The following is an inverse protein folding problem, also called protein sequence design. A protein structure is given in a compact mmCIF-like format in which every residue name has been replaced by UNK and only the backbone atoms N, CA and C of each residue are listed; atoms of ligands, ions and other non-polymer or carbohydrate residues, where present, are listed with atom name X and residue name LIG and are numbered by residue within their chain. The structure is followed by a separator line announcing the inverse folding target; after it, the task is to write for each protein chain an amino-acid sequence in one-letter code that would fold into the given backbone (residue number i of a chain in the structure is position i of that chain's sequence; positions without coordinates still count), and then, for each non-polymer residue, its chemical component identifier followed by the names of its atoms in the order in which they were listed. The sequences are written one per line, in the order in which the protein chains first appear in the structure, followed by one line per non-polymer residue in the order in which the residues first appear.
data_IF_339920331644
#
_entry.id   IF_339920331644
#
_cell.length_a   1.000
_cell.length_b   1.000
_cell.length_c   1.000
_cell.angle_alpha   90.00
_cell.angle_beta   90.00
_cell.angle_gamma   90.00
#
_symmetry.space_group_name_H-M   'P 1'
#
loop_
_entity.id
_entity.type
_entity.pdbx_description
1 polymer ?
#
# COMPACT_ATOMS: atom_id res chain seq x y z
N UNK A 1 -23.42 12.40 16.15
CA UNK A 1 -22.48 11.21 15.70
C UNK A 1 -21.31 11.33 16.86
N UNK A 2 -21.36 9.49 16.49
CA UNK A 2 -19.80 9.16 17.49
C UNK A 2 -18.91 9.79 16.45
N UNK A 3 -17.71 9.93 17.60
CA UNK A 3 -16.21 10.20 16.79
C UNK A 3 -16.29 9.18 15.89
N UNK A 4 -15.13 9.51 15.04
CA UNK A 4 -14.83 8.43 13.95
C UNK A 4 -13.58 7.93 14.39
N UNK A 5 -12.61 8.78 15.59
CA UNK A 5 -11.23 8.18 16.07
C UNK A 5 -11.47 7.47 17.46
N UNK A 6 -11.21 6.35 17.54
CA UNK A 6 -11.47 5.36 18.34
C UNK A 6 -10.38 4.74 19.26
N UNK A 7 -10.20 5.34 20.60
CA UNK A 7 -9.53 5.01 21.68
C UNK A 7 -9.63 4.09 22.68
N UNK A 8 -8.64 2.83 22.33
CA UNK A 8 -8.42 1.13 23.41
C UNK A 8 -7.42 1.71 24.28
N UNK A 9 -6.38 1.81 24.28
CA UNK A 9 -5.45 2.89 24.40
C UNK A 9 -4.86 4.53 24.76
N UNK A 10 -4.43 5.01 26.44
CA UNK A 10 -4.69 6.47 26.26
C UNK A 10 -3.41 6.57 25.44
N UNK A 11 -2.44 5.88 25.08
CA UNK A 11 -0.74 6.26 23.93
C UNK A 11 -1.51 6.20 22.92
N UNK A 12 -2.78 5.85 22.44
CA UNK A 12 -3.47 6.74 21.18
C UNK A 12 -3.19 8.30 20.59
N UNK A 13 -4.22 8.74 21.81
CA UNK A 13 -4.23 10.28 22.23
C UNK A 13 -3.34 11.49 21.25
N UNK A 14 -2.30 10.96 21.85
CA UNK A 14 -1.28 12.22 21.56
C UNK A 14 -0.65 11.95 19.79
N UNK A 15 -1.33 10.17 19.39
CA UNK A 15 -1.54 10.42 18.36
C UNK A 15 -2.43 11.11 17.09
N UNK A 16 -3.59 11.19 17.50
CA UNK A 16 -5.08 11.38 17.50
C UNK A 16 -4.62 13.63 17.46
N UNK A 17 -4.25 13.56 18.52
CA UNK A 17 -4.22 15.20 18.92
C UNK A 17 -5.34 15.42 19.90
N UNK A 18 -5.55 16.35 19.93
CA UNK A 18 -6.61 17.55 20.67
C UNK A 18 -7.98 17.49 19.63
N UNK A 19 -7.74 17.77 18.32
CA UNK A 19 -8.82 17.86 17.46
C UNK A 19 -8.77 17.39 16.20
N UNK A 20 -8.32 15.86 16.19
CA UNK A 20 -8.19 14.95 14.61
C UNK A 20 -9.64 14.97 13.73
N UNK A 21 -9.35 15.93 12.33
CA UNK A 21 -10.52 15.59 11.52
C UNK A 21 -10.08 14.30 10.52
N UNK A 22 -11.69 13.93 9.79
CA UNK A 22 -11.63 12.93 8.84
C UNK A 22 -12.76 13.73 7.49
N UNK A 23 -12.21 13.53 6.74
CA UNK A 23 -12.90 14.69 5.71
C UNK A 23 -12.67 13.84 4.29
N UNK A 24 -13.89 13.54 3.85
CA UNK A 24 -14.10 13.05 2.23
C UNK A 24 -13.36 14.06 1.62
N UNK A 25 -12.42 13.83 0.60
CA UNK A 25 -11.70 14.62 -0.50
C UNK A 25 -12.24 14.35 -2.10
N UNK A 26 -12.36 13.46 -2.18
CA UNK A 26 -13.13 12.84 -3.52
C UNK A 26 -13.60 11.82 -3.38
N UNK A 27 -14.32 11.17 -4.14
CA UNK A 27 -15.68 10.18 -4.25
C UNK A 27 -15.89 10.08 -5.78
N UNK A 28 -15.19 9.22 -6.88
CA UNK A 28 -15.13 8.71 -7.82
C UNK A 28 -16.53 7.58 -8.46
N UNK A 29 -17.15 7.57 -9.13
CA UNK A 29 -18.78 6.93 -8.96
C UNK A 29 -18.55 5.87 -9.55
N UNK A 30 -18.16 5.77 -11.13
CA UNK A 30 -17.83 4.71 -11.33
C UNK A 30 -17.32 3.43 -11.74
N UNK A 31 -16.02 3.58 -10.61
CA UNK A 31 -14.79 2.72 -10.14
C UNK A 31 -14.80 2.88 -9.19
N UNK A 32 -13.99 1.61 -8.70
CA UNK A 32 -13.26 2.06 -7.37
C UNK A 32 -11.76 2.64 -7.76
N UNK A 33 -11.60 3.71 -7.54
CA UNK A 33 -10.71 4.55 -8.18
C UNK A 33 -9.26 4.31 -6.96
N UNK A 34 -9.11 4.35 -5.65
CA UNK A 34 -8.66 4.56 -4.85
C UNK A 34 -8.54 3.13 -3.99
N UNK A 35 -7.83 1.98 -4.00
CA UNK A 35 -7.20 0.53 -2.97
C UNK A 35 -6.08 0.61 -3.51
N UNK A 36 -5.05 0.94 -3.97
CA UNK A 36 -3.76 0.64 -3.81
C UNK A 36 -2.98 1.68 -3.99
N UNK A 37 -1.31 1.41 -4.14
CA UNK A 37 -0.45 2.37 -3.62
C UNK A 37 -0.17 3.21 -2.41
N UNK A 38 -1.22 4.28 -3.42
CA UNK A 38 -1.26 5.31 -1.74
C UNK A 38 0.33 6.30 -1.50
N UNK A 39 1.03 6.50 -2.72
CA UNK A 39 2.16 7.08 -2.97
C UNK A 39 2.28 8.73 -2.78
N UNK A 40 2.48 9.50 -1.80
CA UNK A 40 2.78 11.08 -1.50
C UNK A 40 3.60 11.03 -2.12
N UNK A 41 3.68 12.18 -2.98
CA UNK A 41 5.33 12.76 -3.86
C UNK A 41 4.90 14.06 -2.99
N UNK A 42 6.07 14.13 -2.08
CA UNK A 42 6.08 15.67 -1.36
C UNK A 42 6.21 16.63 -1.83
N UNK A 43 7.46 16.88 -2.92
CA UNK A 43 7.80 17.48 -3.79
C UNK A 43 6.72 18.52 -4.42
N UNK A 44 5.58 17.66 -5.28
CA UNK A 44 5.21 18.58 -5.37
C UNK A 44 2.94 18.50 -5.17
N UNK A 45 3.47 17.96 -4.53
CA UNK A 45 2.09 17.86 -3.08
C UNK A 45 0.65 16.70 -3.85
N UNK A 46 1.38 16.00 -4.61
CA UNK A 46 0.63 15.16 -5.35
C UNK A 46 0.66 13.78 -4.29
N UNK A 47 -0.48 12.91 -5.10
CA UNK A 47 -0.52 11.00 -4.29
C UNK A 47 -0.69 10.58 -5.91
N UNK A 48 -0.25 9.45 -5.62
CA UNK A 48 -0.53 8.45 -6.51
C UNK A 48 -1.58 6.98 -6.01
N UNK A 49 -1.84 6.91 -6.98
CA UNK A 49 -3.39 5.57 -5.96
C UNK A 49 -3.51 4.82 -7.76
N UNK A 50 -3.93 3.71 -7.08
CA UNK A 50 -4.33 2.49 -8.21
C UNK A 50 -5.59 1.78 -8.05
N UNK A 51 -6.27 1.84 -8.71
CA UNK A 51 -7.58 1.39 -8.68
C UNK A 51 -7.66 0.07 -8.35
N UNK A 52 -8.76 -0.51 -7.65
CA UNK A 52 -9.14 -1.82 -7.52
C UNK A 52 -10.05 -2.43 -8.94
N UNK A 53 -10.11 -3.38 -9.28
CA UNK A 53 -10.14 -3.76 -10.59
C UNK A 53 -11.82 -3.68 -10.73
N UNK A 54 -12.10 -3.41 -12.12
CA UNK A 54 -12.85 -2.95 -12.98
C UNK A 54 -13.60 -3.45 -13.85
N UNK A 55 -14.33 -3.42 -14.14
CA UNK A 55 -14.99 -3.99 -15.79
C UNK A 55 -14.46 -2.88 -16.73
N UNK A 56 -13.89 -2.34 -17.23
CA UNK A 56 -14.01 -1.35 -18.22
C UNK A 56 -14.73 -1.76 -19.46
N UNK A 57 -15.51 -0.29 -20.00
CA UNK A 57 -16.48 -0.84 -21.11
C UNK A 57 -15.23 -0.26 -22.15
N UNK A 58 -15.51 -1.17 -23.20
CA UNK A 58 -14.90 -0.93 -24.62
C UNK A 58 -14.35 -0.16 -25.15
N UNK A 59 -15.14 1.17 -24.84
CA UNK A 59 -14.93 2.79 -25.92
C UNK A 59 -14.30 3.69 -24.25
N UNK A 60 -13.74 2.39 -23.20
CA UNK A 60 -13.55 3.74 -21.63
C UNK A 60 -12.31 3.59 -21.57
N UNK A 61 -11.34 2.52 -22.49
CA UNK A 61 -10.21 1.85 -22.35
C UNK A 61 -8.90 2.56 -22.70
N UNK A 62 -9.33 4.01 -23.01
CA UNK A 62 -7.79 5.14 -23.11
C UNK A 62 -7.66 5.53 -21.71
N UNK A 63 -6.37 4.83 -21.23
CA UNK A 63 -5.66 5.07 -20.07
C UNK A 63 -5.76 4.26 -19.14
N UNK A 64 -6.09 2.65 -18.92
CA UNK A 64 -6.26 2.00 -18.26
C UNK A 64 -5.48 0.64 -18.69
N UNK A 65 -4.60 -0.36 -17.64
CA UNK A 65 -4.43 -1.50 -18.14
C UNK A 65 -5.31 -2.21 -18.44
N UNK A 66 -5.54 -2.97 -19.12
CA UNK A 66 -6.51 -4.05 -19.63
C UNK A 66 -6.15 -5.29 -19.96
N UNK A 67 -6.73 -6.41 -19.20
CA UNK A 67 -6.90 -8.02 -19.63
C UNK A 67 -8.38 -8.14 -19.35
N UNK A 68 -8.67 -9.55 -20.40
CA UNK A 68 -9.98 -10.01 -20.30
C UNK A 68 -11.20 -9.32 -19.80
N UNK A 69 -11.64 -8.43 -20.21
CA UNK A 69 -12.19 -7.16 -19.57
C UNK A 69 -12.30 -6.29 -18.28
N UNK A 70 -11.56 -6.38 -17.50
CA UNK A 70 -10.47 -5.95 -15.87
C UNK A 70 -9.88 -4.91 -16.39
N UNK A 71 -9.97 -4.11 -15.86
CA UNK A 71 -8.91 -2.56 -15.86
C UNK A 71 -8.34 -2.23 -14.40
N UNK A 72 -7.28 -2.08 -14.24
CA UNK A 72 -6.73 -1.13 -13.47
C UNK A 72 -6.10 0.42 -14.17
N UNK A 73 -6.78 1.18 -12.56
CA UNK A 73 -6.04 2.91 -13.65
C UNK A 73 -5.13 2.97 -12.43
N UNK A 74 -4.91 3.73 -12.65
CA UNK A 74 -3.54 4.44 -12.22
C UNK A 74 -4.17 5.99 -12.23
N UNK A 75 -4.02 7.11 -10.78
CA UNK A 75 -4.86 8.03 -10.89
C UNK A 75 -3.65 8.92 -10.28
N UNK A 76 -3.45 9.97 -10.72
CA UNK A 76 -2.70 10.88 -9.88
C UNK A 76 -3.86 12.22 -9.33
N UNK A 77 -3.38 12.66 -8.21
CA UNK A 77 -4.32 13.37 -7.50
C UNK A 77 -3.43 14.63 -7.22
N UNK A 78 -4.08 15.48 -7.28
CA UNK A 78 -3.45 16.72 -7.19
C UNK A 78 -4.27 17.35 -5.61
N UNK A 79 -3.25 17.25 -4.38
CA UNK A 79 -3.80 17.87 -3.26
C UNK A 79 -3.94 19.15 -3.06
N UNK A 80 -5.00 19.74 -2.20
CA UNK A 80 -5.10 20.61 -1.81
C UNK A 80 -3.65 20.96 -0.75
N UNK A 81 -3.35 22.58 -0.83
CA UNK A 81 -2.43 22.48 -0.12
C UNK A 81 -2.53 21.90 1.53
N UNK A 82 -0.78 22.19 2.12
CA UNK A 82 -2.02 21.94 3.22
C UNK A 82 -1.98 22.96 3.96
N UNK A 83 -3.12 22.79 4.94
CA UNK A 83 -3.56 23.76 6.22
C UNK A 83 -2.24 24.33 6.72
N UNK A 84 -2.00 25.30 6.88
CA UNK A 84 -1.48 26.12 8.04
C UNK A 84 -2.02 25.99 9.31
N UNK A 85 -1.74 26.14 10.65
CA UNK A 85 -2.75 25.59 11.51
C UNK A 85 -3.82 26.17 12.24
N UNK A 86 -3.99 27.47 11.48
CA UNK A 86 -4.93 28.62 11.67
C UNK A 86 -6.53 28.38 11.41
N UNK A 87 -6.73 27.30 11.29
CA UNK A 87 -7.95 27.07 10.99
C UNK A 87 -9.20 27.31 10.23
N UNK A 88 -8.50 28.24 8.88
CA UNK A 88 -9.45 28.53 7.70
C UNK A 88 -9.24 27.54 7.15
N UNK A 89 -10.40 26.91 7.26
CA UNK A 89 -11.45 26.21 6.13
C UNK A 89 -11.39 26.88 4.95
N UNK A 90 -10.37 27.03 4.13
CA UNK A 90 -10.11 27.38 2.82
C UNK A 90 -11.88 26.44 2.08
N UNK A 91 -12.41 27.43 1.47
CA UNK A 91 -14.01 26.83 1.05
C UNK A 91 -13.33 25.48 -0.04
N UNK A 92 -14.52 24.82 -0.51
CA UNK A 92 -14.39 23.76 -1.29
C UNK A 92 -13.79 23.44 -1.97
N UNK A 93 -12.40 22.94 -1.24
CA UNK A 93 -11.25 22.59 -2.51
C UNK A 93 -11.47 21.50 -3.63
N UNK A 94 -11.27 21.86 -5.03
CA UNK A 94 -11.64 21.20 -6.36
C UNK A 94 -10.13 20.38 -6.27
N UNK A 95 -10.58 18.85 -6.06
CA UNK A 95 -8.88 17.95 -5.86
C UNK A 95 -9.41 17.68 -7.66
N UNK A 96 -7.89 17.54 -8.49
CA UNK A 96 -7.84 17.15 -9.36
C UNK A 96 -7.26 15.91 -9.80
N UNK A 97 -8.29 15.00 -10.40
CA UNK A 97 -7.52 14.06 -10.71
C UNK A 97 -7.27 13.54 -12.08
N UNK A 98 -6.09 12.91 -12.47
CA UNK A 98 -5.64 12.80 -13.81
C UNK A 98 -5.37 11.38 -13.65
N UNK A 99 -5.98 10.56 -14.82
CA UNK A 99 -5.94 9.33 -14.93
C UNK A 99 -4.47 9.16 -16.06
N UNK A 100 -3.70 8.15 -15.43
CA UNK A 100 -2.31 7.86 -16.48
C UNK A 100 -2.20 6.83 -16.87
N UNK A 101 -2.13 6.54 -18.11
CA UNK A 101 -1.73 4.96 -18.56
C UNK A 101 0.12 4.65 -18.78
N UNK A 102 1.13 4.93 -17.99
CA UNK A 102 2.49 4.68 -18.28
C UNK A 102 2.77 3.30 -18.77
N UNK A 103 3.37 3.29 -20.04
CA UNK A 103 3.75 2.09 -20.73
C UNK A 103 4.31 1.16 -20.17
N UNK A 104 4.04 0.20 -19.94
CA UNK A 104 5.07 -0.89 -19.41
C UNK A 104 4.11 -1.21 -17.63
N UNK A 105 3.51 -0.80 -17.21
CA UNK A 105 3.08 -0.94 -15.97
C UNK A 105 1.52 -1.66 -16.79
N UNK A 106 1.32 -2.46 -16.26
CA UNK A 106 -0.11 -3.34 -16.43
C UNK A 106 -0.41 -4.06 -15.32
N UNK A 107 -1.81 -3.99 -15.48
CA UNK A 107 -2.34 -4.19 -13.39
C UNK A 107 -1.52 -3.90 -12.45
N UNK A 108 -1.54 -2.63 -12.20
CA UNK A 108 -0.68 -1.64 -11.19
C UNK A 108 -0.96 -2.12 -10.05
N UNK A 109 -0.32 -2.56 -8.56
CA UNK A 109 -1.28 -2.85 -7.47
C UNK A 109 -0.49 -1.74 -6.38
N UNK A 110 -0.13 -2.33 -5.73
CA UNK A 110 1.04 -1.46 -5.16
C UNK A 110 2.10 -0.29 -5.16
N UNK A 111 2.53 0.41 -4.29
CA UNK A 111 3.59 1.56 -4.41
C UNK A 111 4.37 2.19 -3.92
N UNK A 112 5.51 2.67 -3.61
CA UNK A 112 6.37 3.25 -3.19
C UNK A 112 6.97 4.27 -3.70
N UNK A 113 7.91 5.71 -3.04
CA UNK A 113 8.68 6.42 -2.99
C UNK A 113 9.90 5.84 -3.54
N UNK A 114 10.38 6.10 -4.74
CA UNK A 114 11.67 5.48 -5.30
C UNK A 114 12.47 6.85 -5.64
N UNK A 115 13.31 7.40 -4.34
CA UNK A 115 14.13 8.63 -4.47
C UNK A 115 12.87 9.53 -4.28
N UNK A 116 13.25 10.84 -4.87
CA UNK A 116 12.20 12.13 -4.85
C UNK A 116 11.57 12.38 -6.01
N UNK A 117 11.22 11.74 -6.89
CA UNK A 117 10.84 11.89 -8.35
C UNK A 117 10.33 10.83 -9.08
N UNK A 118 10.77 10.07 -8.63
CA UNK A 118 9.77 8.63 -9.35
C UNK A 118 8.84 7.91 -8.22
N UNK A 119 7.82 6.89 -8.64
CA UNK A 119 7.25 5.96 -7.58
C UNK A 119 7.67 4.41 -8.49
N UNK A 120 7.85 3.60 -7.78
CA UNK A 120 8.09 2.03 -7.91
C UNK A 120 6.22 1.59 -7.65
N UNK A 121 6.16 0.38 -9.03
CA UNK A 121 5.07 0.01 -8.87
C UNK A 121 5.16 -1.07 -8.76
N UNK A 122 4.53 -2.05 -7.96
CA UNK A 122 4.10 -3.55 -8.31
C UNK A 122 3.37 -3.77 -9.45
N UNK A 123 3.73 -3.82 -11.06
CA UNK A 123 2.98 -4.57 -11.73
C UNK A 123 2.37 -5.99 -12.24
N UNK A 124 1.19 -6.42 -11.98
CA UNK A 124 1.31 -7.71 -11.60
C UNK A 124 1.16 -8.35 -12.99
N UNK A 125 1.39 -7.55 -14.04
CA UNK A 125 1.19 -8.18 -15.50
C UNK A 125 0.15 -8.91 -15.55
N UNK A 126 -0.23 -9.82 -17.32
CA UNK A 126 -1.52 -9.95 -17.62
C UNK A 126 -1.03 -11.52 -17.93
N UNK A 127 -2.25 -12.78 -18.28
CA UNK A 127 -1.90 -13.65 -18.98
C UNK A 127 -0.92 -13.84 -20.54
N UNK A 128 -0.65 -12.29 -20.72
CA UNK A 128 0.31 -12.42 -22.20
C UNK A 128 1.40 -11.77 -21.72
N UNK A 129 1.22 -10.94 -20.53
CA UNK A 129 3.00 -10.41 -20.21
C UNK A 129 3.15 -10.61 -18.58
N UNK A 130 4.77 -10.65 -19.09
CA UNK A 130 5.47 -10.83 -17.25
C UNK A 130 4.75 -9.32 -16.66
N UNK A 131 4.82 -9.88 -15.02
CA UNK A 131 4.28 -8.61 -14.35
C UNK A 131 6.09 -8.42 -13.48
N UNK A 132 5.93 -7.65 -12.81
CA UNK A 132 7.20 -7.51 -11.87
C UNK A 132 6.92 -6.07 -10.98
N UNK A 133 8.55 -5.43 -11.07
CA UNK A 133 8.37 -4.36 -10.45
C UNK A 133 9.51 -3.10 -11.63
N UNK A 134 7.99 -2.06 -11.85
CA UNK A 134 8.65 -0.96 -12.73
C UNK A 134 8.79 0.37 -12.10
N UNK A 135 9.67 1.20 -12.16
CA UNK A 135 10.33 2.25 -12.23
C UNK A 135 9.24 3.31 -12.90
N UNK A 136 8.46 4.21 -12.15
CA UNK A 136 7.77 5.74 -13.44
C UNK A 136 8.43 6.55 -12.39
N UNK A 137 8.65 7.51 -13.43
CA UNK A 137 8.51 9.35 -13.14
C UNK A 137 7.57 9.59 -12.85
N UNK A 138 7.45 9.97 -11.62
CA UNK A 138 6.36 11.10 -10.97
C UNK A 138 6.12 12.41 -11.77
N UNK A 139 6.63 12.88 -12.88
CA UNK A 139 6.28 13.55 -13.60
C UNK A 139 5.82 13.46 -14.99
N UNK A 140 5.15 14.34 -15.92
CA UNK A 140 4.95 13.88 -17.40
C UNK A 140 6.48 13.70 -18.55
N UNK A 141 6.41 12.97 -18.99
CA UNK A 141 5.38 11.98 -19.52
C UNK A 141 5.30 10.77 -18.87
N UNK A 142 5.53 10.46 -17.84
CA UNK A 142 5.61 9.74 -16.84
C UNK A 142 6.33 8.44 -17.39
N UNK A 143 8.00 8.61 -17.54
CA UNK A 143 8.37 7.35 -18.51
C UNK A 143 9.01 6.52 -17.01
N UNK A 144 8.56 4.73 -17.99
CA UNK A 144 8.93 3.79 -17.24
C UNK A 144 10.19 2.91 -17.67
N UNK A 145 10.66 2.56 -16.30
CA UNK A 145 11.68 1.33 -17.01
C UNK A 145 11.65 0.05 -15.60
N UNK A 146 11.71 -1.38 -16.20
CA UNK A 146 11.76 -2.23 -15.40
C UNK A 146 12.17 -2.52 -14.56
N UNK A 147 12.81 -2.72 -13.06
CA UNK A 147 13.38 -2.93 -12.49
C UNK A 147 13.91 -4.31 -12.10
N UNK A 148 12.92 -5.62 -11.92
CA UNK A 148 13.17 -6.75 -12.36
C UNK A 148 11.74 -7.61 -12.47
N UNK A 149 11.54 -8.61 -13.11
CA UNK A 149 10.46 -9.32 -13.91
C UNK A 149 10.21 -10.75 -13.63
N UNK A 150 11.21 -11.16 -12.87
CA UNK A 150 11.41 -12.67 -12.78
C UNK A 150 12.42 -12.91 -11.68
N UNK A 151 11.85 -14.06 -10.88
CA UNK A 151 12.87 -15.00 -9.78
C UNK A 151 14.15 -16.00 -10.68
N UNK A 152 14.62 -15.74 -11.47
CA UNK A 152 15.81 -16.43 -12.01
C UNK A 152 15.07 -16.98 -12.99
N UNK A 153 14.36 -16.31 -13.69
CA UNK A 153 13.68 -16.63 -15.06
C UNK A 153 12.35 -17.42 -14.81
N UNK A 154 12.21 -17.61 -13.28
CA UNK A 154 10.49 -17.51 -13.29
C UNK A 154 9.94 -16.94 -13.04
N UNK A 155 8.42 -16.40 -13.58
CA UNK A 155 7.48 -15.47 -13.50
C UNK A 155 7.12 -15.26 -12.09
N UNK A 156 7.13 -13.79 -11.74
CA UNK A 156 5.99 -13.67 -10.38
C UNK A 156 5.05 -14.19 -10.70
N UNK A 157 4.18 -14.34 -9.51
CA UNK A 157 3.00 -14.93 -9.58
C UNK A 157 1.84 -13.74 -10.08
N UNK A 158 1.98 -12.37 -8.90
CA UNK A 158 1.30 -11.14 -8.89
C UNK A 158 1.61 -10.16 -7.93
N UNK A 159 2.87 -9.35 -8.26
CA UNK A 159 3.38 -9.15 -7.25
C UNK A 159 2.24 -7.75 -6.27
N UNK A 160 2.40 -7.55 -5.00
CA UNK A 160 1.28 -6.78 -4.62
C UNK A 160 1.76 -5.84 -4.02
N UNK A 161 2.68 -5.62 -2.76
CA UNK A 161 3.34 -4.21 -2.17
C UNK A 161 5.09 -4.51 -2.09
N UNK A 162 5.14 -3.23 -2.23
CA UNK A 162 6.21 -2.57 -1.81
C UNK A 162 6.97 -1.46 -1.25
N UNK A 163 8.31 -2.33 -0.71
CA UNK A 163 9.35 -1.12 0.00
C UNK A 163 10.50 -0.79 -0.62
N UNK A 164 11.45 0.11 0.20
CA UNK A 164 12.80 0.22 -0.35
C UNK A 164 13.17 0.61 1.00
N UNK A 165 14.37 -0.32 1.09
CA UNK A 165 15.12 -0.34 2.48
C UNK A 165 16.25 0.99 2.24
N UNK A 166 16.99 1.51 3.00
CA UNK A 166 17.85 2.64 3.57
C UNK A 166 18.96 2.04 2.70
N UNK A 167 18.76 0.97 2.33
CA UNK A 167 20.67 0.24 1.58
C UNK A 167 20.37 0.45 -0.37
N UNK A 168 19.27 0.53 0.26
CA UNK A 168 18.28 0.94 -1.42
C UNK A 168 18.18 -0.31 -2.14
N UNK A 169 17.69 -1.68 -1.30
CA UNK A 169 17.34 -2.60 -1.50
C UNK A 169 15.64 -2.91 -1.51
N UNK A 170 15.44 -3.38 -2.68
CA UNK A 170 13.68 -3.38 -2.67
C UNK A 170 12.98 -4.94 -2.29
N UNK A 171 11.69 -4.36 -1.10
CA UNK A 171 11.71 -5.89 -0.90
C UNK A 171 10.14 -5.77 -1.11
N UNK A 172 9.93 -6.99 -1.46
CA UNK A 172 8.07 -6.99 -2.01
C UNK A 172 7.73 -8.22 -2.13
N UNK A 173 6.22 -8.42 -1.93
CA UNK A 173 5.74 -9.57 -1.68
C UNK A 173 4.88 -10.14 -2.58
N UNK A 174 4.84 -11.21 -3.23
CA UNK A 174 4.11 -11.75 -4.69
C UNK A 174 3.08 -13.25 -4.32
N UNK A 175 2.21 -13.36 -3.82
CA UNK A 175 0.96 -13.50 -3.92
C UNK A 175 0.28 -14.22 -5.40
N UNK A 176 -0.75 -15.37 -5.26
CA UNK A 176 -1.48 -15.87 -5.98
C UNK A 176 -2.50 -14.73 -6.57
N UNK A 177 -2.79 -13.71 -6.11
CA UNK A 177 -3.67 -13.19 -6.11
C UNK A 177 -4.71 -13.03 -7.80
N UNK A 178 -3.56 -12.17 -8.60
CA UNK A 178 -3.70 -12.14 -10.08
C UNK A 178 -4.06 -13.21 -10.67
N UNK A 179 -3.97 -14.76 -10.06
CA UNK A 179 -4.26 -16.23 -10.66
C UNK A 179 -5.59 -16.10 -10.51
N UNK A 180 -6.38 -16.22 -9.29
CA UNK A 180 -7.73 -16.42 -8.75
C UNK A 180 -8.61 -14.93 -9.01
N UNK A 181 -7.89 -14.29 -9.46
CA UNK A 181 -8.54 -12.84 -10.43
C UNK A 181 -8.72 -13.49 -11.65
N UNK A 182 -8.37 -13.90 -12.22
CA UNK A 182 -8.15 -14.79 -13.90
C UNK A 182 -7.49 -13.99 -14.68
N UNK A 183 -6.36 -12.83 -13.90
CA UNK A 183 -5.26 -11.56 -15.26
C UNK A 183 -3.90 -12.67 -14.80
N UNK A 184 -3.52 -13.28 -14.44
CA UNK A 184 -2.44 -14.33 -14.22
C UNK A 184 -2.47 -15.39 -14.59
N UNK A 185 -1.44 -16.40 -15.21
CA UNK A 185 -1.51 -17.47 -15.63
C UNK A 185 -1.32 -18.00 -13.97
N UNK A 186 -1.67 -19.68 -14.45
CA UNK A 186 -1.13 -20.48 -13.12
C UNK A 186 0.30 -20.39 -12.10
N UNK A 187 0.11 -20.17 -10.80
CA UNK A 187 1.26 -19.45 -10.46
C UNK A 187 2.64 -20.85 -10.28
N UNK A 188 3.50 -20.23 -10.39
CA UNK A 188 5.18 -21.47 -10.68
C UNK A 188 5.87 -20.87 -9.66
N UNK A 189 5.58 -19.89 -8.80
CA UNK A 189 6.87 -19.82 -7.17
C UNK A 189 5.19 -19.85 -6.14
N UNK A 190 5.86 -19.92 -4.84
CA UNK A 190 5.16 -20.04 -3.79
C UNK A 190 5.01 -18.65 -3.26
N UNK A 191 3.74 -18.40 -2.26
CA UNK A 191 3.39 -17.02 -1.51
C UNK A 191 4.52 -16.73 -1.19
N UNK A 192 5.43 -15.42 -1.44
CA UNK A 192 6.72 -15.37 -0.40
C UNK A 192 6.67 -14.16 -0.78
N UNK A 193 7.92 -13.50 -0.02
CA UNK A 193 8.41 -12.13 0.55
C UNK A 193 9.87 -12.29 -0.76
N UNK A 194 10.13 -11.12 -1.36
CA UNK A 194 11.45 -10.88 -2.02
C UNK A 194 12.34 -9.78 -1.87
N UNK A 195 13.76 -10.01 -1.35
CA UNK A 195 14.69 -9.07 -2.07
C UNK A 195 14.76 -9.20 -2.70
N UNK A 196 15.34 -7.92 -3.50
CA UNK A 196 15.94 -7.50 -4.62
C UNK A 196 17.22 -6.49 -4.35
N UNK A 197 18.29 -6.46 -4.90
CA UNK A 197 19.49 -5.85 -4.90
C UNK A 197 19.50 -4.88 -6.25
N UNK A 198 19.04 -3.93 -6.30
CA UNK A 198 19.55 -3.00 -7.82
C UNK A 198 20.89 -2.92 -8.01
N UNK A 199 21.79 -3.15 -7.06
CA UNK A 199 23.35 -2.86 -7.11
C UNK A 199 23.80 -4.20 -8.03
N UNK A 200 23.54 -5.22 -7.29
CA UNK A 200 24.23 -6.09 -7.60
C UNK A 200 23.39 -7.44 -8.52
N UNK A 201 22.03 -7.00 -8.83
CA UNK A 201 20.93 -7.49 -9.16
C UNK A 201 20.76 -9.01 -8.67
N UNK A 202 20.95 -9.01 -7.36
CA UNK A 202 20.85 -10.25 -6.73
C UNK A 202 19.38 -10.45 -6.31
N UNK A 203 18.40 -11.24 -6.45
CA UNK A 203 17.20 -11.33 -6.16
C UNK A 203 17.12 -13.06 -5.29
N UNK A 204 16.29 -12.61 -4.11
CA UNK A 204 16.40 -13.56 -2.97
C UNK A 204 14.73 -13.88 -2.48
N UNK A 205 14.57 -15.30 -2.63
CA UNK A 205 13.56 -15.14 -1.32
C UNK A 205 13.84 -15.00 -0.28
N UNK A 206 13.05 -14.35 0.90
CA UNK A 206 12.99 -13.85 2.03
C UNK A 206 12.25 -14.71 3.17
N UNK A 207 11.41 -14.91 2.67
CA UNK A 207 10.11 -15.89 3.72
C UNK A 207 9.32 -16.14 2.68
N UNK A 208 8.59 -17.29 3.33
CA UNK A 208 7.99 -17.84 2.77
C UNK A 208 6.56 -18.63 3.72
N UNK A 209 5.58 -19.47 3.34
CA UNK A 209 4.61 -19.81 4.31
C UNK A 209 3.28 -18.87 4.75
N UNK A 210 3.44 -18.14 3.49
CA UNK A 210 2.24 -17.56 3.54
C UNK A 210 0.93 -18.08 2.85
N UNK A 211 -0.15 -17.49 3.35
CA UNK A 211 -1.45 -17.58 2.27
C UNK A 211 -1.11 -16.54 1.34
N UNK A 212 -1.15 -15.33 1.54
CA UNK A 212 -1.53 -14.43 0.60
C UNK A 212 -0.97 -13.19 1.18
N UNK A 213 0.80 -13.19 1.01
CA UNK A 213 1.51 -12.38 1.66
C UNK A 213 0.54 -10.70 0.61
N UNK A 214 0.51 -9.72 1.81
CA UNK A 214 -0.06 -8.37 1.01
C UNK A 214 1.05 -7.23 1.18
N UNK A 215 0.13 -6.26 2.17
CA UNK A 215 1.08 -5.53 2.38
C UNK A 215 2.68 -5.61 3.10
N UNK A 216 3.58 -4.54 2.46
CA UNK A 216 4.98 -4.79 3.42
C UNK A 216 5.61 -3.65 4.23
N UNK A 217 6.12 -3.66 5.40
CA UNK A 217 6.76 -1.95 5.71
C UNK A 217 7.84 -2.29 7.00
N UNK A 218 8.93 -1.42 6.93
CA UNK A 218 9.85 -1.61 7.57
C UNK A 218 9.58 -0.39 9.10
N UNK A 219 9.98 -1.53 9.99
CA UNK A 219 9.89 -0.44 11.44
C UNK A 219 10.88 0.81 11.13
N UNK A 220 10.99 2.24 11.93
CA UNK A 220 11.50 3.13 11.56
C UNK A 220 13.21 2.77 11.87
N UNK A 221 13.86 1.70 12.59
CA UNK A 221 15.08 1.87 12.78
C UNK A 221 15.52 0.17 11.37
N UNK A 222 14.66 -0.44 10.67
CA UNK A 222 14.41 -0.97 9.80
C UNK A 222 15.05 -2.20 10.74
N UNK A 223 14.77 -2.45 11.84
CA UNK A 223 15.24 -3.78 12.69
C UNK A 223 14.46 -4.96 12.48
N UNK A 224 12.88 -4.43 12.15
CA UNK A 224 11.90 -5.21 12.38
C UNK A 224 11.31 -4.72 10.72
N UNK A 225 10.70 -5.87 10.05
CA UNK A 225 9.95 -6.15 9.16
C UNK A 225 8.41 -6.96 9.04
N UNK A 226 7.50 -6.07 8.80
CA UNK A 226 5.79 -6.38 9.09
C UNK A 226 5.47 -6.89 7.69
N UNK A 227 4.84 -7.90 7.47
CA UNK A 227 4.10 -8.36 6.18
C UNK A 227 2.58 -8.59 6.66
N UNK A 228 1.63 -8.21 6.10
CA UNK A 228 0.37 -8.69 6.16
C UNK A 228 -0.20 -10.28 5.35
N UNK A 229 -1.07 -10.72 6.40
CA UNK A 229 -1.61 -12.05 5.70
C UNK A 229 -3.02 -12.13 5.27
N UNK A 230 -3.25 -12.02 4.18
CA UNK A 230 -5.07 -12.08 3.77
C UNK A 230 -5.45 -13.11 3.61
N UNK A 231 -4.98 -14.16 3.96
CA UNK A 231 -5.51 -15.83 3.50
C UNK A 231 -6.78 -15.48 3.61
N UNK A 232 -7.60 -15.06 4.48
CA UNK A 232 -9.03 -14.98 4.89
C UNK A 232 -9.60 -14.65 3.57
N UNK A 233 -9.59 -13.80 2.68
CA UNK A 233 -9.90 -13.10 1.18
C UNK A 233 -9.07 -14.25 0.59
N UNK A 234 -9.93 -13.97 -0.94
CA UNK A 234 -9.38 -14.92 -2.09
C UNK A 234 -9.29 -14.31 -3.03
N UNK A 235 -8.66 -14.21 -3.84
CA UNK A 235 -8.91 -13.20 -5.11
C UNK A 235 -10.08 -13.54 -6.07
N UNK A 236 -10.82 -14.38 -5.94
CA UNK A 236 -11.96 -14.57 -6.51
C UNK A 236 -13.37 -14.14 -5.79
N UNK A 237 -12.99 -13.56 -4.33
CA UNK A 237 -14.13 -12.55 -3.99
C UNK A 237 -14.48 -13.44 -2.79
N UNK A 238 -14.37 -15.08 -2.65
CA UNK A 238 -14.59 -15.88 -1.48
C UNK A 238 -13.63 -15.56 -0.39
N UNK A 239 -14.15 -16.20 0.90
CA UNK A 239 -13.57 -15.40 2.57
C UNK A 239 -13.84 -17.13 2.97
N UNK A 240 -12.51 -17.38 3.72
CA UNK A 240 -12.66 -18.23 4.49
C UNK A 240 -11.92 -17.56 6.19
N UNK A 241 -13.19 -17.57 6.94
CA UNK A 241 -12.81 -17.00 8.36
C UNK A 241 -11.84 -17.96 9.43
N UNK A 242 -11.29 -19.29 8.95
CA UNK A 242 -10.53 -20.09 9.11
C UNK A 242 -9.74 -19.66 9.05
N UNK A 243 -9.12 -18.95 7.91
CA UNK A 243 -8.02 -18.72 7.21
C UNK A 243 -7.05 -17.37 7.94
N UNK A 244 -5.83 -16.82 7.61
CA UNK A 244 -5.22 -15.83 8.20
C UNK A 244 -5.43 -14.65 7.54
N UNK A 245 -6.02 -13.54 8.78
CA UNK A 245 -6.33 -12.35 8.55
C UNK A 245 -5.10 -11.70 9.80
N UNK A 246 -3.98 -11.46 9.30
CA UNK A 246 -3.03 -11.75 10.26
C UNK A 246 -1.79 -10.65 10.17
N UNK A 247 -1.26 -9.94 10.62
CA UNK A 247 -0.18 -8.79 10.61
C UNK A 247 1.54 -10.21 11.22
N UNK A 248 2.18 -10.29 10.40
CA UNK A 248 3.16 -10.94 10.91
C UNK A 248 4.56 -10.23 10.78
N UNK A 249 5.15 -9.93 12.33
CA UNK A 249 6.51 -9.51 12.10
C UNK A 249 7.99 -10.80 12.05
N UNK A 250 9.22 -9.76 11.56
CA UNK A 250 10.19 -10.71 11.29
C UNK A 250 11.35 -9.91 11.83
N UNK A 251 12.13 -10.31 12.43
CA UNK A 251 13.48 -9.43 12.63
C UNK A 251 14.49 -9.35 11.70
N UNK A 252 14.54 -8.89 11.51
CA UNK A 252 16.05 -8.21 10.43
C UNK A 252 16.88 -8.66 10.77
N UNK A 253 18.02 -9.94 10.69
CA UNK A 253 19.16 -10.31 11.18
C UNK A 253 20.14 -10.36 10.02
N UNK A 254 21.03 -9.76 9.95
CA UNK A 254 22.75 -10.15 9.10
C UNK A 254 23.59 -11.18 9.53
N UNK A 255 23.10 -11.96 8.84
CA UNK A 255 24.57 -13.51 8.61
C UNK A 255 24.96 -13.55 6.99
N UNK A 256 26.32 -13.74 7.11
CA UNK A 256 27.45 -13.85 6.64
C UNK A 256 27.17 -12.91 5.64
N UNK A 257 27.81 -10.72 6.38
CA UNK A 257 26.96 -10.09 5.59
C UNK A 257 25.73 -9.98 4.76
N UNK A 258 24.60 -11.41 5.18
CA UNK A 258 23.87 -10.72 4.18
C UNK A 258 22.29 -10.60 5.38
N UNK A 259 21.08 -10.07 4.54
CA UNK A 259 19.84 -9.84 5.22
C UNK A 259 19.73 -11.40 5.29
N UNK A 260 18.21 -11.86 6.75
CA UNK A 260 17.72 -12.65 6.68
C UNK A 260 16.58 -12.44 7.40
N UNK A 261 15.77 -12.67 7.32
CA UNK A 261 14.04 -12.36 8.30
C UNK A 261 14.18 -13.95 9.04
N UNK A 262 13.91 -13.27 10.28
CA UNK A 262 14.31 -14.60 11.36
C UNK A 262 13.19 -14.36 12.57
N UNK A 263 13.02 -15.45 13.12
CA UNK A 263 12.42 -14.79 14.31
C UNK A 263 10.59 -14.74 13.55
N UNK A 264 9.92 -14.85 12.87
CA UNK A 264 8.50 -14.62 12.20
C UNK A 264 7.48 -14.87 13.74
N UNK A 265 6.67 -14.24 14.08
CA UNK A 265 5.97 -13.92 15.05
C UNK A 265 4.77 -13.22 14.37
N UNK A 266 3.11 -14.36 15.34
CA UNK A 266 2.43 -13.29 15.04
C UNK A 266 2.02 -12.00 15.87
N UNK A 267 2.07 -11.26 14.92
CA UNK A 267 2.13 -9.88 15.76
C UNK A 267 1.17 -8.80 15.91
N UNK A 268 -0.12 -9.14 15.46
CA UNK A 268 -1.53 -8.47 15.35
C UNK A 268 -2.41 -9.52 14.43
N UNK A 269 -3.99 -9.19 14.64
CA UNK A 269 -4.78 -9.70 13.77
C UNK A 269 -5.67 -8.55 13.59
N UNK A 270 -6.27 -8.43 12.70
CA UNK A 270 -7.45 -7.67 12.58
C UNK A 270 -9.16 -8.18 12.73
N UNK A 271 -9.45 -7.39 13.63
CA UNK A 271 -11.20 -7.72 14.13
C UNK A 271 -11.95 -7.72 13.52
N UNK A 272 -11.46 -6.84 12.04
CA UNK A 272 -12.86 -6.72 11.00
C UNK A 272 -12.10 -6.61 9.42
N UNK A 273 -12.75 -7.70 8.81
CA UNK A 273 -11.94 -7.49 7.41
C UNK A 273 -10.45 -8.63 7.34
N UNK A 274 -9.71 -7.67 7.04
CA UNK A 274 -7.80 -8.05 6.75
C UNK A 274 -6.96 -6.96 6.97
N UNK A 275 -6.15 -7.26 7.39
CA UNK A 275 -5.20 -6.18 7.64
C UNK A 275 -4.54 -5.80 5.69
N UNK A 276 -4.51 -5.11 5.13
CA UNK A 276 -4.27 -5.11 4.08
C UNK A 276 -2.70 -4.02 3.83
N UNK A 277 -3.09 -2.85 3.20
CA UNK A 277 -1.94 -2.11 3.31
C UNK A 277 -1.32 -1.96 4.76
N UNK A 278 0.04 -1.52 5.11
CA UNK A 278 0.89 -1.33 6.11
C UNK A 278 2.07 -0.58 6.05
N UNK A 279 1.78 0.58 6.98
CA UNK A 279 2.75 1.17 7.38
C UNK A 279 2.91 1.59 8.76
N UNK A 280 4.11 2.14 8.96
CA UNK A 280 5.25 2.55 10.70
C UNK A 280 4.74 4.33 10.57
N UNK A 281 4.21 4.86 11.73
CA UNK A 281 4.95 5.97 11.76
C UNK A 281 6.47 6.21 12.73
N UNK A 282 6.88 7.10 12.53
CA UNK A 282 8.25 7.77 13.19
C UNK A 282 8.85 6.64 14.61
N UNK A 283 7.88 6.61 15.32
CA UNK A 283 7.93 5.83 16.62
C UNK A 283 7.36 4.33 16.76
N UNK A 284 7.35 3.90 15.71
CA UNK A 284 7.73 2.73 15.23
C UNK A 284 6.07 2.25 15.64
N UNK A 285 5.00 3.14 16.17
CA UNK A 285 3.41 2.34 16.20
C UNK A 285 3.37 1.76 14.43
N UNK A 286 2.41 0.60 14.19
CA UNK A 286 2.20 0.00 13.01
C UNK A 286 0.39 0.67 12.92
N UNK A 287 0.56 0.84 11.15
CA UNK A 287 -1.22 1.22 10.83
C UNK A 287 -0.95 0.49 10.11
N UNK A 288 -2.31 -0.41 9.49
CA UNK A 288 -3.42 -1.48 8.76
C UNK A 288 -4.63 -0.87 8.11
N UNK A 289 -4.82 -0.75 6.68
CA UNK A 289 -6.15 -0.50 6.32
C UNK A 289 -6.70 -1.65 6.39
N UNK A 290 -7.96 -1.63 6.83
CA UNK A 290 -8.70 -2.85 7.81
C UNK A 290 -10.23 -2.50 7.15
N UNK A 291 -10.76 -3.27 7.58
CA UNK A 291 -12.36 -3.70 6.99
C UNK A 291 -13.34 -2.56 7.61
N UNK A 292 -12.81 -2.18 9.04
CA UNK A 292 -13.43 -1.10 9.17
C UNK A 292 -12.58 -0.04 9.34
N UNK A 293 -11.60 0.28 8.62
CA UNK A 293 -10.81 1.86 8.77
C UNK A 293 -9.23 1.59 8.72
N UNK A 294 -8.74 2.61 9.34
CA UNK A 294 -7.24 2.52 9.58
C UNK A 294 -6.89 1.97 10.93
N UNK A 295 -6.09 0.90 11.84
CA UNK A 295 -6.13 -0.03 12.57
C UNK A 295 -5.07 0.50 13.11
N UNK A 296 -4.62 0.67 14.96
CA UNK A 296 -2.98 1.69 15.01
C UNK A 296 -2.83 0.56 16.06
N UNK A 297 -1.49 -0.05 16.12
CA UNK A 297 -0.50 -1.27 16.97
C UNK A 297 0.43 -0.49 17.26
N UNK A 298 0.57 -0.10 19.18
CA UNK A 298 1.95 -0.27 19.12
C UNK A 298 2.90 -1.00 18.73
N UNK A 299 4.44 -0.60 19.10
CA UNK A 299 5.47 -1.65 18.45
C UNK A 299 5.31 -2.76 19.28
N UNK A 300 4.58 -3.04 20.15
CA UNK A 300 4.67 -4.49 21.15
C UNK A 300 3.00 -5.22 20.88
N UNK A 301 2.33 -4.25 19.44
CA UNK A 301 1.02 -5.52 18.89
C UNK A 301 0.12 -4.93 20.08
N UNK A 302 -0.49 -3.98 20.65
CA UNK A 302 -1.45 -3.39 21.60
C UNK A 302 -2.00 -2.74 20.73
N UNK A 303 -3.41 -3.04 20.63
CA UNK A 303 -4.28 -2.04 19.54
C UNK A 303 -3.98 -0.89 20.56
N UNK A 304 -3.79 0.44 19.79
CA UNK A 304 -4.61 1.34 20.44
C UNK A 304 -5.34 2.40 20.04
N UNK A 305 -5.82 2.38 19.12
CA UNK A 305 -6.69 2.56 18.37
C UNK A 305 -7.44 2.53 16.46
N UNK A 306 -8.39 3.35 16.73
CA UNK A 306 -8.69 2.97 14.93
C UNK A 306 -9.21 4.44 14.70
N UNK A 307 -8.98 4.25 13.02
CA UNK A 307 -10.10 5.67 12.26
C UNK A 307 -10.91 4.94 11.33
N UNK A 308 -12.03 5.37 11.67
CA UNK A 308 -13.28 4.25 11.56
C UNK A 308 -13.93 5.01 10.27
N UNK A 309 -13.79 4.45 8.75
CA UNK A 309 -13.84 4.48 7.75
C UNK A 309 -14.92 3.81 7.36
N UNK A 310 -16.51 4.22 6.76
CA UNK A 310 -17.29 3.20 6.45
C UNK A 310 -16.83 2.56 5.03
N UNK A 311 -17.33 1.09 5.23
CA UNK A 311 -16.48 0.24 3.78
C UNK A 311 -14.71 0.58 4.05
N UNK A 312 -14.46 0.01 5.48
CA UNK A 312 -12.82 -0.27 5.36
C UNK A 312 -11.73 1.00 4.66
N UNK A 313 -10.75 0.22 4.92
CA UNK A 313 -9.63 0.96 4.09
C UNK A 313 -8.79 -0.40 3.13
N UNK A 314 -8.50 -0.46 2.20
CA UNK A 314 -7.45 -1.47 1.63
C UNK A 314 -5.81 -0.89 1.84
N UNK A 315 -5.85 0.69 1.65
CA UNK A 315 -4.20 1.22 1.92
C UNK A 315 -4.25 2.52 2.32
N UNK A 316 -3.51 3.06 2.61
CA UNK A 316 -3.33 4.56 2.87
C UNK A 316 -1.88 4.53 2.53
N UNK A 317 -1.55 5.98 2.91
CA UNK A 317 -0.19 7.07 2.89
C UNK A 317 -0.40 8.28 4.24
N UNK A 318 1.13 8.42 4.68
CA UNK A 318 1.25 9.56 5.25
C UNK A 318 1.29 11.10 4.32
N UNK A 319 0.99 11.55 5.01
CA UNK A 319 1.45 12.99 4.07
C UNK A 319 2.07 14.14 5.08
N UNK A 320 1.86 15.81 4.91
CA UNK A 320 2.57 16.22 6.15
C UNK A 320 1.63 16.75 7.39
N UNK A 321 2.54 17.13 8.16
CA UNK A 321 1.39 17.16 9.19
C UNK A 321 0.44 17.09 9.86
N UNK A 322 0.92 15.75 10.24
CA UNK A 322 -0.19 14.54 10.60
C UNK A 322 -1.29 14.20 9.54
N UNK A 323 -1.25 14.18 8.28
CA UNK A 323 -2.33 13.95 7.70
C UNK A 323 -2.13 12.60 7.25
N UNK A 324 -2.95 11.82 6.90
CA UNK A 324 -2.68 10.29 6.48
C UNK A 324 -4.46 10.67 5.32
N UNK A 325 -3.40 10.27 4.39
CA UNK A 325 -4.64 9.81 2.87
C UNK A 325 -5.02 8.14 3.16
N UNK A 326 -6.34 8.15 2.76
CA UNK A 326 -6.76 6.61 3.66
C UNK A 326 -7.92 6.66 1.81
N UNK A 327 -7.23 5.29 1.57
CA UNK A 327 -7.77 4.74 0.57
C UNK A 327 -8.98 3.73 0.44
N UNK A 328 -10.36 3.93 0.43
CA UNK A 328 -11.53 3.78 0.63
C UNK A 328 -12.35 3.52 -0.75
N UNK A 329 -11.51 2.59 -1.94
CA UNK A 329 -12.34 1.75 -3.03
C UNK A 329 -12.74 3.39 -4.06
N UNK A 330 -14.36 3.53 -4.08
CA UNK A 330 -14.64 4.85 -4.48
C UNK A 330 -14.25 5.76 -3.86
N UNK A 331 -13.68 6.17 -2.55
CA UNK A 331 -13.51 7.62 -1.85
C UNK A 331 -11.88 7.61 -1.60
N UNK A 332 -11.66 8.68 -1.43
CA UNK A 332 -10.31 9.06 -1.19
C UNK A 332 -10.80 10.38 0.34
N UNK A 333 -10.19 9.89 1.33
CA UNK A 333 -10.25 10.21 2.55
C UNK A 333 -9.08 10.79 3.03
N UNK A 334 -9.19 12.50 3.63
CA UNK A 334 -7.89 12.33 4.55
C UNK A 334 -8.86 12.59 6.05
N UNK A 335 -7.72 12.12 6.74
CA UNK A 335 -7.59 12.36 8.38
C UNK A 335 -6.41 13.22 8.71
N UNK A 336 -6.66 13.87 9.52
CA UNK A 336 -5.47 15.15 9.82
C UNK A 336 -5.63 14.71 11.72
N UNK A 337 -3.78 14.13 11.93
CA UNK A 337 -3.91 14.09 13.47
C UNK A 337 -3.16 15.06 14.08
N UNK A 338 -2.05 14.45 14.80
CA UNK A 338 -1.54 15.55 15.56
C UNK A 338 -0.48 15.79 14.86
N UNK A 339 0.39 16.84 14.69
CA UNK A 339 1.32 17.28 13.81
C UNK A 339 2.71 16.20 14.39
N UNK A 340 2.83 15.74 15.18
CA UNK A 340 4.17 15.15 15.22
C UNK A 340 3.87 13.61 14.63
N UNK A 341 2.55 13.29 14.57
CA UNK A 341 2.18 11.76 14.09
C UNK A 341 2.71 11.89 12.57
N UNK A 342 3.85 11.03 12.09
CA UNK A 342 4.32 10.84 10.80
C UNK A 342 4.90 9.75 10.47
N UNK A 343 4.54 9.24 9.40
CA UNK A 343 5.34 8.09 8.68
C UNK A 343 6.43 8.09 8.52
N UNK A 344 7.07 6.96 8.90
CA UNK A 344 8.68 6.94 8.84
C UNK A 344 9.42 6.71 7.90
N UNK A 345 8.49 6.12 6.64
CA UNK A 345 9.18 6.47 5.47
C UNK A 345 9.40 7.83 4.45
N UNK A 346 8.73 8.52 4.78
CA UNK A 346 9.30 9.85 4.41
C UNK A 346 9.60 10.89 5.72
N UNK A 347 9.49 10.78 6.79
CA UNK A 347 9.69 11.35 8.25
C UNK A 347 9.10 12.94 7.94
N UNK A 348 8.04 13.44 7.42
CA UNK A 348 7.41 14.21 7.55
C UNK A 348 6.37 14.70 7.90
#
# INVERSE_FOLDING_TARGET
MTSPFVVYDEAAKPLFGSAPTLVMLFEHTDYPFAHEAGVFVARDNTLFVTSNQYRARPHEVAGAAYTSNKAIQITKVQLPPATNGDGETAGPYRIQCEEINPEGIEMANGGVNYGEDAVLFCSQGTKESVGGLVIMDASPPYATRPLVSSFYGRQFNSVNDVVVARDGSVWFTDPNYGHEQGIRPHPCLPNQVYRFDPKTKNIRAMADGFGRPNGICFSPDESTVYVTDTDWIHGDGTTDLSRASTIYAFDLAIYHGQPFLTNRRLFAMADTGIPDGIKCDVHGNVYSGCGDGINIWSPGGVLLGKILVAGGAANFCFGRNGDIFILNEHRLWRATLAGSTKGALLGI
#
